data_IF_940395125680
#
_entry.id   IF_940395125680
#
_cell.length_a   1.000
_cell.length_b   1.000
_cell.length_c   1.000
_cell.angle_alpha   90.00
_cell.angle_beta   90.00
_cell.angle_gamma   90.00
#
_symmetry.space_group_name_H-M   'P 1'
#
loop_
_entity.id
_entity.type
_entity.pdbx_description
1 polymer ?
#
# COMPACT_ATOMS: atom_id res chain seq x y z
N UNK A 1 -41.31 -2.12 29.85
CA UNK A 1 -41.39 -3.17 30.19
C UNK A 1 -40.06 -3.65 30.61
N UNK A 2 -39.65 -3.10 31.86
CA UNK A 2 -38.46 -3.38 33.28
C UNK A 2 -38.40 -5.15 33.44
N UNK A 3 -38.00 -5.82 33.16
CA UNK A 3 -37.22 -7.14 34.30
C UNK A 3 -35.79 -7.51 34.20
N UNK A 4 -35.32 -7.01 35.47
CA UNK A 4 -34.15 -7.17 35.80
C UNK A 4 -33.94 -9.03 36.72
N UNK A 5 -33.01 -9.31 36.60
CA UNK A 5 -32.32 -10.87 37.71
C UNK A 5 -31.04 -11.16 37.01
N UNK A 6 -30.37 -11.48 36.96
CA UNK A 6 -29.65 -12.39 37.89
C UNK A 6 -28.39 -12.07 38.66
N UNK A 7 -28.24 -12.04 39.85
CA UNK A 7 -26.82 -12.09 40.99
C UNK A 7 -26.22 -13.17 41.04
N UNK A 8 -25.07 -13.71 40.54
CA UNK A 8 -23.72 -14.44 40.58
C UNK A 8 -22.31 -13.75 41.84
N UNK A 9 -22.30 -13.94 42.90
CA UNK A 9 -21.44 -13.74 43.68
C UNK A 9 -20.60 -15.04 43.27
N UNK A 10 -19.26 -14.96 42.63
CA UNK A 10 -18.03 -15.92 43.63
C UNK A 10 -16.73 -15.71 43.75
N UNK A 11 -16.38 -15.75 45.14
CA UNK A 11 -15.94 -15.55 45.58
C UNK A 11 -14.60 -16.41 45.04
N UNK A 12 -13.33 -16.23 45.20
CA UNK A 12 -11.85 -17.20 45.41
C UNK A 12 -10.59 -16.31 44.43
N UNK A 13 -9.29 -16.26 45.24
CA UNK A 13 -8.93 -16.39 45.81
C UNK A 13 -7.34 -15.47 45.47
N UNK A 14 -6.81 -15.22 46.92
CA UNK A 14 -5.15 -14.61 46.62
C UNK A 14 -3.92 -15.70 46.02
N UNK A 15 -3.34 -14.80 44.91
CA UNK A 15 -1.89 -14.99 45.16
C UNK A 15 -1.58 -13.77 44.25
N UNK A 16 -0.54 -12.94 44.65
CA UNK A 16 0.92 -13.16 45.09
C UNK A 16 1.98 -13.38 44.33
N UNK A 17 1.88 -12.12 43.80
CA UNK A 17 3.34 -11.69 42.95
C UNK A 17 4.72 -10.65 43.49
N UNK A 18 5.64 -10.84 44.36
CA UNK A 18 6.62 -10.62 44.71
C UNK A 18 7.77 -10.35 43.48
N UNK A 19 8.36 -9.69 43.50
CA UNK A 19 9.55 -9.57 42.38
C UNK A 19 10.59 -8.85 42.95
N UNK A 20 10.97 -9.99 42.99
CA UNK A 20 12.57 -9.60 43.74
C UNK A 20 13.57 -8.50 43.66
N UNK A 21 14.38 -8.00 44.50
CA UNK A 21 14.84 -7.15 44.47
C UNK A 21 16.19 -7.46 45.20
N UNK A 22 17.32 -7.82 44.85
CA UNK A 22 19.06 -8.27 45.42
C UNK A 22 18.96 -6.89 46.74
N UNK A 23 19.09 -7.15 47.79
CA UNK A 23 19.87 -6.39 48.83
C UNK A 23 21.24 -6.48 48.44
N UNK A 24 22.34 -6.04 48.52
CA UNK A 24 23.73 -6.15 48.88
C UNK A 24 24.54 -4.75 49.46
N UNK A 25 24.19 -5.54 50.93
CA UNK A 25 25.88 -5.49 51.80
C UNK A 25 25.81 -4.23 52.02
N UNK A 26 25.86 -3.12 53.42
CA UNK A 26 26.47 -2.50 54.26
C UNK A 26 28.12 -3.25 54.84
N UNK A 27 28.79 -2.44 54.89
CA UNK A 27 30.44 -3.01 55.08
C UNK A 27 30.86 -1.97 55.60
N UNK A 28 31.38 -1.76 56.73
CA UNK A 28 31.97 -0.69 57.64
C UNK A 28 33.50 -0.43 57.62
N UNK A 29 33.52 0.57 57.55
CA UNK A 29 35.03 1.20 57.86
C UNK A 29 35.77 0.84 58.45
N UNK A 30 37.67 1.15 59.03
CA UNK A 30 37.76 2.72 59.36
C UNK A 30 39.20 3.01 58.83
N UNK A 31 38.92 4.62 59.16
CA UNK A 31 40.43 5.02 59.64
C UNK A 31 41.50 5.71 58.56
N UNK A 32 41.39 7.06 58.37
CA UNK A 32 42.01 7.59 58.19
C UNK A 32 44.02 7.41 58.10
N UNK A 33 44.11 8.39 56.99
CA UNK A 33 46.11 9.05 57.44
C UNK A 33 45.85 9.58 55.84
N UNK A 34 46.52 10.84 57.07
CA UNK A 34 46.76 11.75 55.71
C UNK A 34 47.97 12.05 54.70
N UNK A 35 47.82 13.55 53.60
CA UNK A 35 49.01 13.98 52.63
C UNK A 35 48.60 14.15 51.46
N UNK A 36 48.56 15.36 51.32
CA UNK A 36 48.55 16.27 50.08
C UNK A 36 50.02 15.38 49.16
N UNK A 37 49.58 15.11 47.92
CA UNK A 37 50.36 15.91 46.63
C UNK A 37 49.67 15.47 45.37
N UNK A 38 49.65 16.31 44.25
CA UNK A 38 48.71 15.76 43.24
C UNK A 38 49.53 15.07 42.09
N UNK A 39 48.58 14.77 41.18
CA UNK A 39 48.96 13.87 40.17
C UNK A 39 47.71 13.72 39.07
N UNK A 40 47.53 14.73 38.34
CA UNK A 40 46.48 14.35 37.44
C UNK A 40 46.26 12.69 36.86
N UNK A 41 45.27 12.36 36.34
CA UNK A 41 45.19 11.09 35.82
C UNK A 41 44.09 10.08 35.70
N UNK A 42 42.40 11.09 35.81
CA UNK A 42 41.40 9.92 35.71
C UNK A 42 40.22 10.80 34.46
N UNK A 43 40.24 10.76 34.01
CA UNK A 43 39.07 11.25 32.54
C UNK A 43 37.90 10.10 32.54
N UNK A 44 36.99 10.00 33.63
CA UNK A 44 35.73 9.20 33.56
C UNK A 44 34.95 10.53 33.09
N UNK A 45 34.41 10.37 32.14
CA UNK A 45 33.39 11.25 31.00
C UNK A 45 32.00 10.96 31.93
N UNK A 46 31.31 11.89 33.07
CA UNK A 46 30.35 12.50 32.78
C UNK A 46 30.14 13.35 33.72
N UNK A 47 30.60 14.90 33.93
CA UNK A 47 30.52 16.54 34.34
C UNK A 47 31.37 17.23 33.66
N UNK A 48 31.13 17.97 32.35
CA UNK A 48 31.78 19.02 32.19
C UNK A 48 31.45 19.87 33.16
N UNK A 49 33.34 20.28 33.60
CA UNK A 49 32.82 21.52 34.60
C UNK A 49 33.55 22.87 33.81
N UNK A 50 33.36 23.23 32.71
CA UNK A 50 33.77 23.86 31.65
C UNK A 50 32.38 25.09 31.21
N UNK A 51 31.56 24.65 31.38
CA UNK A 51 30.26 25.89 31.52
C UNK A 51 30.01 27.04 32.50
N UNK A 52 30.34 26.50 33.28
CA UNK A 52 30.02 27.74 34.10
C UNK A 52 31.24 28.97 34.43
N UNK A 53 30.88 29.56 34.09
CA UNK A 53 31.55 31.35 34.43
C UNK A 53 32.02 31.74 33.25
N UNK A 54 30.87 30.92 32.13
CA UNK A 54 31.40 31.86 30.91
C UNK A 54 30.34 32.88 29.97
N UNK A 55 30.07 33.51 31.19
CA UNK A 55 28.65 34.67 31.08
C UNK A 55 27.47 34.05 30.41
N UNK A 56 27.24 33.09 30.39
CA UNK A 56 25.45 32.72 30.20
C UNK A 56 25.44 31.55 31.11
N UNK A 57 23.96 31.47 31.39
CA UNK A 57 23.33 30.34 31.95
C UNK A 57 23.21 28.79 30.97
N UNK A 58 23.88 27.96 30.89
CA UNK A 58 23.97 26.97 30.31
C UNK A 58 22.93 25.91 31.06
N UNK A 59 22.44 24.86 30.05
CA UNK A 59 21.25 23.61 30.47
C UNK A 59 22.27 22.74 31.42
N UNK A 60 21.63 22.53 32.71
CA UNK A 60 22.11 21.92 34.19
C UNK A 60 22.61 22.83 34.92
N UNK A 61 23.07 24.59 34.26
CA UNK A 61 23.40 25.61 35.75
C UNK A 61 22.09 26.15 36.19
N UNK A 62 22.19 26.63 37.12
CA UNK A 62 21.17 27.57 37.65
C UNK A 62 21.58 28.84 37.23
N UNK A 63 22.79 29.35 37.30
CA UNK A 63 23.16 30.94 37.23
C UNK A 63 24.69 30.36 36.61
N UNK A 64 25.16 31.59 36.74
CA UNK A 64 26.80 31.77 35.83
C UNK A 64 27.81 32.62 36.84
N UNK A 65 28.78 32.40 37.13
CA UNK A 65 29.95 33.37 38.19
C UNK A 65 29.83 34.25 37.55
N UNK A 66 29.97 34.60 35.73
CA UNK A 66 30.82 35.98 35.16
C UNK A 66 29.74 36.66 34.61
N UNK A 67 28.12 36.33 34.74
CA UNK A 67 27.47 37.74 35.00
C UNK A 67 27.36 38.26 36.32
N UNK A 68 27.38 39.42 36.24
CA UNK A 68 27.61 40.61 37.24
C UNK A 68 26.72 40.43 37.79
N UNK A 69 26.88 40.17 39.74
CA UNK A 69 25.73 40.21 40.36
C UNK A 69 24.48 41.22 39.96
N UNK A 70 23.47 40.70 40.35
CA UNK A 70 22.38 41.86 40.36
C UNK A 70 21.73 41.67 38.60
N UNK A 71 22.35 41.19 37.93
CA UNK A 71 21.70 40.89 36.35
C UNK A 71 21.02 38.96 36.38
N UNK A 72 19.69 39.26 35.20
CA UNK A 72 19.23 38.05 34.75
C UNK A 72 20.30 37.14 34.79
N UNK A 73 20.47 35.44 35.19
CA UNK A 73 21.56 34.95 35.29
C UNK A 73 22.86 34.65 36.29
N UNK A 74 23.00 35.66 36.83
CA UNK A 74 24.15 35.76 37.97
C UNK A 74 24.12 34.90 39.06
N UNK A 75 25.11 34.48 39.69
CA UNK A 75 25.09 33.47 40.53
C UNK A 75 24.68 34.59 42.28
N UNK A 76 24.11 34.40 43.31
CA UNK A 76 24.12 34.52 44.40
C UNK A 76 25.09 34.65 45.24
N UNK A 77 25.80 36.00 45.82
CA UNK A 77 26.98 35.95 46.48
C UNK A 77 26.19 36.13 47.80
N UNK A 78 25.62 37.06 48.57
CA UNK A 78 24.96 36.93 49.58
C UNK A 78 23.58 36.75 49.83
N UNK A 79 22.90 35.99 50.90
CA UNK A 79 21.64 35.66 50.51
C UNK A 79 20.44 36.26 52.08
N UNK A 80 20.96 37.76 51.86
CA UNK A 80 20.23 38.39 52.84
C UNK A 80 18.80 39.08 52.38
N UNK A 81 17.20 38.36 52.86
CA UNK A 81 16.34 38.82 52.30
C UNK A 81 15.65 40.16 52.96
N UNK A 82 16.32 40.47 54.14
CA UNK A 82 16.11 41.48 55.28
C UNK A 82 14.79 41.04 56.13
N UNK A 83 14.76 39.94 55.83
CA UNK A 83 13.69 39.47 56.86
C UNK A 83 14.23 39.02 58.53
N UNK A 84 14.04 39.55 59.65
CA UNK A 84 14.36 38.60 61.00
C UNK A 84 14.32 37.44 61.38
N UNK A 85 13.16 37.05 60.52
CA UNK A 85 12.26 35.61 60.66
C UNK A 85 12.58 34.84 59.95
N UNK A 86 13.50 35.10 59.01
CA UNK A 86 14.39 34.31 58.28
C UNK A 86 15.83 33.73 58.18
N UNK A 87 15.99 32.13 58.06
CA UNK A 87 17.93 32.08 58.10
C UNK A 87 18.17 31.83 56.51
N UNK A 88 18.84 32.29 56.79
CA UNK A 88 19.35 32.55 55.17
C UNK A 88 20.68 32.11 54.98
N UNK A 89 20.74 31.15 54.16
CA UNK A 89 21.69 30.40 53.66
C UNK A 89 21.94 29.98 52.37
N UNK A 90 23.01 30.75 51.53
CA UNK A 90 23.76 30.57 50.31
C UNK A 90 24.31 28.87 49.95
N UNK A 91 23.19 28.03 49.78
CA UNK A 91 23.44 26.94 48.96
C UNK A 91 24.44 27.01 47.91
N UNK A 92 25.56 25.94 48.15
CA UNK A 92 26.70 25.90 46.92
C UNK A 92 27.30 27.07 46.14
N UNK A 93 27.62 27.79 46.75
CA UNK A 93 28.52 29.41 46.89
C UNK A 93 29.34 29.07 46.12
N UNK A 94 29.97 29.89 45.26
CA UNK A 94 30.83 30.38 44.36
C UNK A 94 30.81 29.50 43.01
N UNK A 95 30.34 28.36 42.77
CA UNK A 95 29.81 27.51 41.54
C UNK A 95 28.45 27.60 41.34
N UNK A 96 27.91 27.16 39.52
CA UNK A 96 26.84 27.76 39.28
C UNK A 96 25.82 26.47 39.25
N UNK A 97 25.60 26.44 40.23
CA UNK A 97 24.48 25.83 40.95
C UNK A 97 24.13 26.48 42.36
N UNK A 98 24.82 27.90 42.68
CA UNK A 98 24.61 28.52 43.60
C UNK A 98 23.48 28.98 43.88
N UNK A 99 22.46 28.67 45.11
CA UNK A 99 21.37 29.60 45.36
C UNK A 99 20.91 30.04 46.94
N UNK A 100 20.05 31.41 46.81
CA UNK A 100 19.24 31.52 48.13
C UNK A 100 18.49 30.29 48.85
N UNK A 101 18.67 29.71 49.98
CA UNK A 101 17.57 29.21 50.20
C UNK A 101 17.24 29.90 51.54
N UNK A 102 15.81 30.25 51.89
CA UNK A 102 15.51 30.84 53.38
C UNK A 102 14.62 30.66 53.89
N UNK A 103 15.00 30.13 55.09
CA UNK A 103 14.07 28.91 56.02
C UNK A 103 13.83 29.50 56.96
N UNK A 104 12.38 29.71 57.22
CA UNK A 104 11.26 30.15 58.33
C UNK A 104 12.41 29.95 60.02
N UNK A 105 12.33 31.12 60.99
CA UNK A 105 12.38 30.54 62.21
C UNK A 105 11.30 30.16 62.76
N UNK A 106 11.09 29.29 63.24
CA UNK A 106 10.02 28.10 63.93
C UNK A 106 10.27 28.25 65.10
N UNK A 107 11.57 28.30 65.89
CA UNK A 107 11.85 28.35 67.72
C UNK A 107 11.53 29.56 67.99
N UNK A 108 11.01 29.80 69.25
CA UNK A 108 10.82 30.52 70.16
C UNK A 108 12.10 31.06 70.59
N UNK A 109 12.88 31.98 70.36
CA UNK A 109 14.66 32.41 70.76
C UNK A 109 13.75 33.85 70.96
N UNK A 110 14.21 34.16 72.70
CA UNK A 110 14.22 35.95 72.87
C UNK A 110 15.24 36.29 72.64
N UNK A 111 14.90 37.61 72.01
CA UNK A 111 16.02 38.55 71.58
C UNK A 111 16.64 38.31 70.25
N UNK A 112 16.41 37.47 69.39
CA UNK A 112 16.09 37.61 68.17
C UNK A 112 16.29 38.13 67.25
N UNK A 113 15.11 38.68 67.80
CA UNK A 113 14.25 39.90 66.76
C UNK A 113 12.91 39.31 66.17
N UNK A 114 12.73 38.08 66.05
CA UNK A 114 11.78 37.41 65.79
C UNK A 114 10.49 36.84 66.48
N UNK A 115 9.82 37.09 66.43
CA UNK A 115 8.42 36.13 67.14
C UNK A 115 7.63 35.38 66.49
N UNK A 116 8.48 33.97 65.90
CA UNK A 116 7.83 32.72 65.03
C UNK A 116 6.30 32.57 65.20
N UNK A 117 5.94 31.59 64.59
CA UNK A 117 4.47 31.31 64.64
C UNK A 117 4.66 30.31 65.75
N UNK A 118 3.88 30.23 66.55
CA UNK A 118 3.01 29.66 67.62
C UNK A 118 3.81 30.26 68.92
N UNK A 119 5.01 31.00 68.60
CA UNK A 119 5.49 31.55 69.91
C UNK A 119 4.47 32.65 70.05
N UNK A 120 5.09 33.10 71.79
CA UNK A 120 4.29 34.01 72.45
C UNK A 120 4.93 34.81 73.35
N UNK A 121 4.50 36.25 73.76
CA UNK A 121 5.37 36.50 75.14
C UNK A 121 5.86 36.20 76.26
N UNK A 122 5.24 35.03 76.56
CA UNK A 122 5.63 33.94 77.81
C UNK A 122 6.99 32.94 77.23
N UNK A 123 7.22 32.56 76.12
CA UNK A 123 8.38 32.39 75.74
C UNK A 123 9.39 32.66 74.41
N UNK A 124 9.03 34.00 74.06
CA UNK A 124 9.64 34.75 73.39
C UNK A 124 9.62 36.17 73.34
N UNK A 125 10.35 37.11 74.03
CA UNK A 125 10.42 38.13 74.52
C UNK A 125 10.21 39.06 72.94
N UNK A 126 10.90 39.27 72.07
CA UNK A 126 10.41 39.43 70.93
C UNK A 126 8.69 39.62 70.34
N UNK A 127 7.99 38.47 71.14
CA UNK A 127 6.44 38.50 70.65
C UNK A 127 5.54 39.50 71.20
N UNK A 128 4.29 40.41 70.91
CA UNK A 128 3.73 41.08 71.49
C UNK A 128 2.88 40.28 72.51
N UNK A 129 3.36 41.17 73.76
CA UNK A 129 2.22 40.77 74.76
C UNK A 129 0.94 41.37 74.23
N UNK A 130 1.04 42.20 73.54
CA UNK A 130 -0.53 42.78 73.73
C UNK A 130 -1.34 41.89 71.99
N UNK A 131 -0.84 41.16 71.64
CA UNK A 131 -1.46 40.52 70.19
C UNK A 131 -2.48 40.19 70.69
N UNK A 132 -3.32 40.44 69.51
CA UNK A 132 -5.43 40.07 69.69
C UNK A 132 -6.13 40.94 70.56
N UNK A 133 -5.12 42.48 70.42
CA UNK A 133 -6.52 43.02 71.23
C UNK A 133 -7.19 44.03 70.26
N UNK A 134 -6.79 43.83 69.08
CA UNK A 134 -7.69 44.90 68.23
C UNK A 134 -7.26 46.07 67.64
N UNK A 135 -5.71 46.50 68.17
CA UNK A 135 -5.07 47.15 67.70
C UNK A 135 -3.63 46.95 67.28
N UNK A 136 -3.14 47.52 66.40
CA UNK A 136 -1.35 47.58 66.20
C UNK A 136 -0.27 48.12 67.11
N UNK A 137 -0.19 47.40 68.44
CA UNK A 137 0.35 48.35 68.92
C UNK A 137 2.37 48.19 68.67
N UNK A 138 2.98 48.74 69.66
CA UNK A 138 4.95 49.03 69.52
C UNK A 138 5.12 47.07 69.56
N UNK A 139 5.75 46.86 68.31
CA UNK A 139 6.75 45.63 68.53
C UNK A 139 5.45 44.80 67.66
N UNK A 140 4.54 45.30 67.02
CA UNK A 140 3.50 44.57 66.17
C UNK A 140 3.71 45.25 64.90
N UNK A 141 3.46 44.46 63.83
CA UNK A 141 3.64 44.53 62.44
C UNK A 141 1.77 44.75 61.91
N UNK A 142 1.07 43.71 62.95
CA UNK A 142 -0.34 43.92 62.28
C UNK A 142 -0.86 43.32 63.59
N UNK A 143 -1.85 43.01 63.94
CA UNK A 143 -2.75 42.60 65.09
C UNK A 143 -3.67 41.39 64.18
N UNK A 144 -4.38 40.67 65.45
CA UNK A 144 -4.76 39.13 64.90
C UNK A 144 -6.44 39.17 65.33
N UNK A 145 -6.89 39.99 65.94
CA UNK A 145 -8.41 40.79 66.02
C UNK A 145 -8.90 41.65 65.22
N UNK A 146 -8.29 42.59 64.26
CA UNK A 146 -8.51 43.08 63.44
C UNK A 146 -9.00 42.23 62.22
N UNK A 147 -9.68 42.32 61.47
CA UNK A 147 -10.69 41.81 61.01
C UNK A 147 -9.57 41.77 59.18
N UNK A 148 -9.59 40.38 58.88
CA UNK A 148 -8.63 40.58 57.05
C UNK A 148 -8.93 41.42 56.34
N UNK A 149 -8.14 41.77 55.95
CA UNK A 149 -7.91 42.73 55.03
C UNK A 149 -8.57 44.46 55.05
N UNK A 150 -8.61 44.79 56.61
CA UNK A 150 -8.26 45.77 56.97
C UNK A 150 -7.13 46.66 57.40
N UNK A 151 -6.77 47.70 57.91
CA UNK A 151 -5.54 48.65 57.73
C UNK A 151 -4.80 47.67 59.64
N UNK A 152 -3.65 47.18 59.44
CA UNK A 152 -3.13 46.75 60.36
C UNK A 152 -3.94 45.23 60.54
N UNK A 153 -4.61 44.12 59.79
CA UNK A 153 -4.90 43.31 60.19
C UNK A 153 -3.49 42.21 59.69
N UNK A 154 -3.58 41.08 60.62
CA UNK A 154 -2.37 40.45 60.38
C UNK A 154 -3.06 39.28 58.96
N UNK A 155 -2.26 38.96 57.82
CA UNK A 155 -2.85 38.05 56.92
C UNK A 155 -2.65 36.76 57.59
N UNK A 156 -3.67 35.96 57.01
CA UNK A 156 -3.81 35.09 57.18
C UNK A 156 -3.43 33.43 56.04
N UNK A 157 -3.55 33.92 54.93
CA UNK A 157 -2.92 33.54 53.83
C UNK A 157 -2.09 34.87 53.07
N UNK A 158 -1.41 34.32 52.64
CA UNK A 158 -0.36 34.81 50.95
C UNK A 158 -0.51 34.74 49.61
N UNK A 159 -1.85 33.80 49.55
CA UNK A 159 -2.14 33.57 48.03
C UNK A 159 -2.27 34.66 47.02
N UNK A 160 -1.09 35.41 46.33
CA UNK A 160 -1.53 36.40 45.64
C UNK A 160 -1.87 36.46 43.99
N UNK A 161 -2.22 35.15 43.82
CA UNK A 161 -2.64 34.44 42.59
C UNK A 161 -1.60 35.05 41.09
N UNK A 162 -0.30 35.54 41.75
CA UNK A 162 0.51 34.96 40.63
C UNK A 162 1.07 33.79 40.84
N UNK A 163 0.86 32.70 39.66
CA UNK A 163 1.59 31.22 39.63
C UNK A 163 3.27 31.67 39.46
N UNK A 164 3.60 32.38 39.21
CA UNK A 164 5.12 32.73 39.11
C UNK A 164 5.43 33.27 40.57
N UNK A 165 5.07 33.24 42.02
CA UNK A 165 5.45 33.47 43.33
C UNK A 165 5.48 32.30 43.92
N UNK A 166 6.11 31.85 44.60
CA UNK A 166 6.15 31.01 45.73
C UNK A 166 5.52 31.76 47.14
N UNK A 167 4.30 31.53 47.42
CA UNK A 167 3.58 32.55 49.09
C UNK A 167 4.20 31.59 49.95
N UNK A 168 4.39 32.41 51.16
CA UNK A 168 5.02 31.71 52.49
C UNK A 168 3.93 32.66 53.27
N UNK A 169 3.18 32.10 54.37
CA UNK A 169 3.03 32.65 55.07
C UNK A 169 4.26 32.99 56.30
N UNK A 170 4.94 34.13 56.99
CA UNK A 170 5.82 33.81 58.00
C UNK A 170 5.13 34.58 59.03
N UNK A 171 5.63 33.75 60.46
CA UNK A 171 5.10 34.18 61.52
C UNK A 171 3.42 33.83 61.51
N UNK A 172 2.91 33.08 60.85
CA UNK A 172 1.47 33.10 61.13
C UNK A 172 0.84 32.58 62.27
N UNK A 173 -0.56 33.82 62.42
CA UNK A 173 -0.92 33.60 63.93
C UNK A 173 -0.32 34.21 65.22
N UNK A 174 0.30 35.12 64.81
CA UNK A 174 1.30 35.82 65.65
C UNK A 174 0.79 37.70 65.01
N UNK A 175 1.10 38.36 65.62
CA UNK A 175 1.45 39.91 65.35
C UNK A 175 2.71 40.75 64.70
N UNK A 176 3.51 39.57 64.53
CA UNK A 176 4.61 39.62 63.61
C UNK A 176 4.56 38.93 61.79
N UNK A 177 3.07 38.86 61.62
CA UNK A 177 2.95 37.39 60.80
C UNK A 177 3.03 38.56 59.20
N UNK A 178 3.73 38.20 58.21
CA UNK A 178 4.19 38.94 57.14
C UNK A 178 3.74 37.72 55.81
N UNK A 179 3.61 37.90 55.03
CA UNK A 179 3.93 37.11 53.47
C UNK A 179 5.14 37.83 52.57
N UNK A 180 5.56 36.63 52.20
CA UNK A 180 7.12 36.46 51.34
C UNK A 180 6.52 36.04 49.90
N UNK A 181 6.44 36.27 48.96
CA UNK A 181 6.54 35.90 47.53
C UNK A 181 7.56 36.23 47.07
N UNK A 182 8.42 35.08 47.13
CA UNK A 182 9.28 34.30 46.16
C UNK A 182 9.23 34.08 44.41
N UNK A 183 10.27 34.95 43.64
CA UNK A 183 9.74 34.73 42.27
C UNK A 183 10.39 33.41 41.80
N UNK A 184 9.36 32.90 41.49
CA UNK A 184 9.73 31.25 40.35
C UNK A 184 11.38 31.90 39.60
N UNK A 185 12.13 31.37 38.82
CA UNK A 185 12.81 31.94 38.23
C UNK A 185 13.24 30.76 37.36
N UNK A 186 13.00 29.46 37.75
CA UNK A 186 13.40 28.00 36.89
C UNK A 186 12.15 28.15 36.12
N UNK A 187 12.77 27.50 35.03
CA UNK A 187 12.52 26.90 33.90
C UNK A 187 12.02 25.55 34.30
N UNK A 188 10.25 25.27 34.99
CA UNK A 188 10.07 23.84 35.78
C UNK A 188 8.40 23.60 34.97
N UNK A 189 8.27 22.69 34.49
CA UNK A 189 7.39 22.00 34.00
C UNK A 189 6.18 21.73 34.48
N UNK A 190 4.89 22.35 34.60
CA UNK A 190 4.06 22.06 35.19
C UNK A 190 3.40 22.93 36.54
N UNK A 191 4.04 24.32 36.85
CA UNK A 191 4.32 24.80 37.91
C UNK A 191 3.14 26.13 37.56
N UNK A 192 2.83 26.18 36.69
CA UNK A 192 2.05 27.03 35.82
C UNK A 192 2.47 28.13 35.89
N UNK A 193 3.93 29.03 35.85
CA UNK A 193 4.60 29.84 35.44
C UNK A 193 5.45 30.38 34.30
N UNK A 194 5.55 31.52 33.84
CA UNK A 194 6.48 30.80 32.67
C UNK A 194 7.23 32.41 32.30
N UNK A 195 8.86 32.00 33.31
CA UNK A 195 9.76 32.99 33.69
C UNK A 195 10.20 33.77 32.57
N UNK A 196 10.68 34.67 32.68
CA UNK A 196 11.58 35.87 31.57
C UNK A 196 12.58 34.47 31.33
N UNK A 197 12.79 33.89 29.97
CA UNK A 197 13.93 33.34 29.24
C UNK A 197 13.45 31.60 29.14
N UNK A 198 12.57 31.46 30.09
CA UNK A 198 12.26 29.65 29.55
C UNK A 198 10.73 30.00 28.07
N UNK A 199 10.57 28.66 27.45
CA UNK A 199 10.21 28.84 26.10
C UNK A 199 9.20 27.44 26.29
N UNK A 200 8.65 26.88 25.60
CA UNK A 200 8.14 25.62 24.87
C UNK A 200 8.66 24.60 25.10
N UNK A 201 10.39 24.37 25.18
CA UNK A 201 11.00 23.73 25.06
C UNK A 201 11.63 23.27 26.03
N UNK A 202 11.73 23.99 26.82
CA UNK A 202 11.88 24.11 28.79
C UNK A 202 11.09 23.95 29.58
N UNK A 203 9.91 24.75 29.30
CA UNK A 203 8.77 24.68 29.92
C UNK A 203 7.90 24.70 29.29
N UNK A 204 6.51 23.77 29.92
CA UNK A 204 5.54 23.32 28.96
C UNK A 204 4.18 24.76 29.53
N UNK A 205 4.51 24.95 30.30
CA UNK A 205 3.74 26.12 31.01
C UNK A 205 3.76 27.42 30.06
N UNK A 206 4.97 27.71 29.54
CA UNK A 206 5.38 28.57 28.32
C UNK A 206 4.14 28.32 26.96
N UNK A 207 4.12 29.06 26.61
CA UNK A 207 3.73 28.97 24.75
C UNK A 207 4.91 29.60 24.12
N UNK A 208 4.61 28.64 22.82
CA UNK A 208 5.73 28.78 21.70
C UNK A 208 5.49 30.44 21.07
N UNK A 209 6.77 31.05 21.20
CA UNK A 209 6.97 31.74 20.58
C UNK A 209 7.86 32.22 19.08
N UNK A 210 7.05 32.53 17.81
CA UNK A 210 7.51 32.80 16.52
C UNK A 210 8.17 34.17 16.68
N UNK A 211 9.52 33.89 16.05
CA UNK A 211 10.53 34.84 15.88
C UNK A 211 11.76 34.76 17.17
N UNK A 212 11.64 33.71 18.12
CA UNK A 212 12.70 33.72 19.18
C UNK A 212 13.96 32.34 19.07
N UNK A 213 13.65 32.69 17.82
CA UNK A 213 15.07 31.43 17.07
C UNK A 213 15.11 30.47 17.67
N UNK A 214 13.88 29.60 18.24
CA UNK A 214 14.00 28.82 18.79
C UNK A 214 12.95 27.71 18.40
N UNK A 215 13.10 26.29 17.84
CA UNK A 215 11.68 25.88 17.24
C UNK A 215 10.87 24.89 18.45
N UNK A 216 10.21 25.76 18.61
CA UNK A 216 9.31 25.13 19.74
C UNK A 216 7.90 23.94 19.62
N UNK A 217 7.73 23.68 20.33
CA UNK A 217 6.50 22.44 20.15
C UNK A 217 5.62 23.37 19.31
N UNK A 218 5.14 22.44 17.97
CA UNK A 218 3.74 23.39 17.37
C UNK A 218 4.61 24.28 16.02
N UNK A 219 5.73 24.59 16.33
CA UNK A 219 6.18 25.13 15.41
C UNK A 219 7.13 24.31 14.29
N UNK A 220 7.21 24.46 12.71
CA UNK A 220 7.81 24.13 11.65
C UNK A 220 9.36 25.13 11.21
N UNK A 221 9.03 26.31 11.72
CA UNK A 221 10.10 26.94 11.33
C UNK A 221 10.13 28.02 12.17
N UNK A 222 11.76 28.59 12.71
CA UNK A 222 12.27 29.97 13.56
C UNK A 222 13.22 30.62 12.94
N UNK A 223 13.15 31.71 12.76
CA UNK A 223 12.25 32.89 12.54
C UNK A 223 11.25 32.57 11.46
N UNK A 224 10.11 33.11 11.34
CA UNK A 224 9.23 33.57 10.39
C UNK A 224 9.40 34.03 9.01
N UNK A 225 10.98 34.35 8.63
CA UNK A 225 11.55 34.57 7.16
C UNK A 225 12.39 33.04 6.88
N UNK A 226 12.51 32.38 7.87
CA UNK A 226 12.63 30.54 7.18
C UNK A 226 11.69 29.89 7.08
N UNK A 227 10.63 30.22 7.71
CA UNK A 227 9.30 29.86 6.77
C UNK A 227 9.18 29.55 5.41
N UNK A 228 8.86 28.41 4.66
CA UNK A 228 8.03 28.54 3.21
C UNK A 228 6.97 29.78 3.30
N UNK A 229 7.23 30.32 1.76
CA UNK A 229 6.56 31.44 1.45
C UNK A 229 5.67 30.66 0.70
N UNK A 230 6.27 30.19 -0.26
CA UNK A 230 5.81 29.40 -1.53
C UNK A 230 5.94 28.12 -1.77
N UNK A 231 5.14 27.53 -2.49
CA UNK A 231 5.99 25.80 -2.43
C UNK A 231 6.00 25.48 -3.89
N UNK A 232 6.91 24.43 -4.26
CA UNK A 232 7.38 24.03 -5.46
C UNK A 232 6.35 23.63 -6.36
N UNK A 233 6.38 23.50 -7.74
CA UNK A 233 4.98 22.63 -8.01
C UNK A 233 5.25 21.35 -8.19
N UNK A 234 3.94 21.13 -7.82
CA UNK A 234 3.65 19.55 -7.59
C UNK A 234 3.75 18.90 -8.74
N UNK A 235 3.82 17.32 -8.60
CA UNK A 235 3.95 16.24 -9.15
C UNK A 235 2.81 16.20 -10.05
N UNK A 236 2.44 15.58 -11.18
CA UNK A 236 1.55 15.16 -11.89
C UNK A 236 0.29 14.27 -10.79
N UNK A 237 -0.83 14.97 -10.75
CA UNK A 237 -1.94 14.04 -10.05
C UNK A 237 -1.44 14.10 -8.17
N UNK A 238 -0.72 15.44 -7.79
CA UNK A 238 -0.70 15.89 -7.08
C UNK A 238 -1.00 17.21 -6.60
N UNK A 239 -1.29 17.97 -6.00
CA UNK A 239 -1.64 19.25 -5.01
C UNK A 239 -0.65 19.80 -4.23
N UNK A 240 0.05 20.55 -4.48
CA UNK A 240 0.69 21.13 -2.82
C UNK A 240 -0.04 22.40 -2.93
N UNK A 241 -0.31 22.59 -1.36
CA UNK A 241 -0.96 23.79 -0.78
C UNK A 241 0.05 24.37 0.48
N UNK A 242 0.67 25.63 0.26
CA UNK A 242 0.60 26.12 1.91
C UNK A 242 -0.29 25.89 2.91
N UNK A 243 -0.21 25.55 3.88
CA UNK A 243 -0.64 25.46 5.27
C UNK A 243 -0.13 26.00 6.21
N UNK A 244 -0.73 26.78 7.24
CA UNK A 244 -0.40 27.74 8.27
C UNK A 244 0.14 28.94 7.68
N UNK A 245 0.78 29.53 8.89
CA UNK A 245 1.29 30.95 8.56
C UNK A 245 3.00 31.21 8.87
N UNK A 246 3.46 31.76 8.22
CA UNK A 246 4.88 32.20 8.62
C UNK A 246 5.25 33.33 9.96
N UNK A 247 4.02 33.55 9.96
CA UNK A 247 3.88 34.84 10.86
C UNK A 247 3.92 34.31 12.31
N UNK A 248 3.62 32.77 12.26
CA UNK A 248 3.26 31.98 13.43
C UNK A 248 3.89 31.02 13.82
N UNK A 249 4.88 30.59 12.85
CA UNK A 249 5.91 29.84 12.43
C UNK A 249 5.27 28.44 12.34
N UNK A 250 4.22 28.23 12.05
CA UNK A 250 3.23 27.19 11.60
C UNK A 250 3.43 26.75 9.85
N UNK A 251 3.91 27.69 9.14
CA UNK A 251 4.26 27.24 7.67
C UNK A 251 4.63 26.20 7.09
N UNK A 252 4.08 24.88 6.60
CA UNK A 252 4.63 24.24 5.47
C UNK A 252 3.85 24.05 4.21
N UNK A 253 4.68 22.87 3.65
CA UNK A 253 3.47 22.25 2.11
C UNK A 253 3.21 21.39 1.94
N UNK A 254 1.86 21.01 2.06
CA UNK A 254 1.06 19.81 2.35
C UNK A 254 0.94 19.43 1.30
N UNK A 255 1.43 18.44 1.23
CA UNK A 255 0.85 17.68 -0.54
C UNK A 255 -0.48 16.56 -0.57
N UNK A 256 -1.37 17.22 -1.34
CA UNK A 256 -2.56 16.13 -1.17
C UNK A 256 -2.83 15.38 -3.01
N UNK A 257 -3.54 14.57 -2.86
CA UNK A 257 -4.14 14.01 -4.10
C UNK A 257 -4.84 15.32 -4.84
N UNK A 258 -4.55 15.24 -6.16
CA UNK A 258 -5.26 16.01 -7.10
C UNK A 258 -7.26 15.21 -7.35
N UNK A 259 -8.40 16.05 -7.23
CA UNK A 259 -9.45 15.51 -7.68
C UNK A 259 -9.65 14.26 -8.72
N UNK A 260 -9.97 13.01 -8.29
CA UNK A 260 -9.99 11.93 -9.12
C UNK A 260 -10.51 12.40 -10.34
N UNK A 261 -10.68 12.29 -11.61
CA UNK A 261 -10.48 12.57 -13.21
C UNK A 261 -9.99 14.07 -13.64
N UNK A 262 -9.08 14.88 -12.83
CA UNK A 262 -8.50 15.87 -13.15
C UNK A 262 -7.67 15.20 -14.55
N UNK A 263 -6.96 15.86 -15.26
CA UNK A 263 -6.11 15.49 -16.56
C UNK A 263 -4.76 15.76 -15.80
N UNK A 264 -4.33 14.52 -16.23
CA UNK A 264 -2.74 14.45 -16.16
C UNK A 264 -2.51 14.16 -17.46
N UNK A 265 -0.78 14.42 -17.53
CA UNK A 265 -0.15 14.12 -19.32
C UNK A 265 -0.59 12.39 -19.43
N UNK A 266 -1.33 11.94 -20.69
CA UNK A 266 -1.33 10.84 -20.78
C UNK A 266 -2.57 9.81 -20.43
N UNK A 267 -3.52 10.94 -18.92
CA UNK A 267 -4.92 10.14 -18.75
C UNK A 267 -5.24 11.00 -17.44
N UNK A 268 -6.01 10.43 -17.23
CA UNK A 268 -7.01 11.11 -15.76
C UNK A 268 -6.39 10.59 -14.31
N UNK A 269 -6.54 11.57 -13.54
CA UNK A 269 -6.02 11.38 -11.95
C UNK A 269 -6.93 10.48 -11.25
N UNK A 270 -6.27 9.31 -10.65
CA UNK A 270 -6.65 8.17 -9.93
C UNK A 270 -5.90 8.45 -8.42
N UNK A 271 -6.80 8.02 -6.98
CA UNK A 271 -5.55 8.34 -5.92
C UNK A 271 -4.30 8.82 -5.85
N UNK A 272 -4.34 9.75 -6.55
CA UNK A 272 -2.80 10.39 -6.53
C UNK A 272 -1.80 10.16 -7.45
N UNK A 273 -2.29 9.15 -8.91
CA UNK A 273 -1.77 8.96 -9.66
C UNK A 273 -2.18 9.20 -11.05
N UNK A 274 -1.44 9.23 -12.20
CA UNK A 274 -1.81 9.48 -13.94
C UNK A 274 -2.14 7.48 -13.97
N UNK A 275 -3.69 7.51 -14.39
CA UNK A 275 -3.95 6.24 -14.81
C UNK A 275 -3.89 7.05 -16.79
N UNK A 276 -2.52 6.19 -17.51
CA UNK A 276 -2.64 6.41 -19.11
C UNK A 276 -3.65 5.10 -19.34
N UNK A 277 -3.89 4.28 -18.73
CA UNK A 277 -4.99 3.11 -19.52
C UNK A 277 -6.49 3.38 -19.28
N UNK A 278 -7.44 2.33 -18.41
CA UNK A 278 -8.67 2.45 -18.72
C UNK A 278 -8.81 2.51 -16.81
N UNK A 279 -10.33 2.93 -16.23
CA UNK A 279 -10.70 2.70 -15.27
C UNK A 279 -11.85 1.75 -14.59
N UNK A 280 -11.72 0.42 -13.75
CA UNK A 280 -12.43 -0.48 -13.72
C UNK A 280 -12.56 -0.87 -12.09
N UNK A 281 -13.78 -0.26 -11.38
CA UNK A 281 -13.59 -0.96 -9.82
C UNK A 281 -13.08 0.40 -9.14
N UNK A 282 -12.62 1.42 -10.02
CA UNK A 282 -11.85 2.65 -9.16
C UNK A 282 -10.21 2.24 -8.75
N UNK A 283 -10.27 1.25 -10.03
CA UNK A 283 -8.92 1.10 -10.21
C UNK A 283 -8.26 1.75 -11.30
N UNK A 284 -6.86 1.71 -11.87
CA UNK A 284 -6.31 1.63 -12.78
C UNK A 284 -5.68 0.43 -13.66
N UNK A 285 -6.25 -0.12 -14.38
CA UNK A 285 -5.93 -0.88 -15.42
C UNK A 285 -4.71 -0.57 -16.46
N UNK A 286 -4.34 -1.79 -16.81
CA UNK A 286 -3.55 -1.73 -18.40
C UNK A 286 -4.67 -1.73 -19.09
N UNK A 287 -4.53 -0.34 -20.06
CA UNK A 287 -5.57 -0.16 -21.38
C UNK A 287 -5.39 -1.20 -22.49
N UNK A 288 -4.22 -2.37 -22.33
CA UNK A 288 -3.85 -2.81 -23.45
C UNK A 288 -4.57 -4.09 -23.56
N UNK A 289 -5.58 -4.90 -22.43
CA UNK A 289 -5.57 -6.15 -22.38
C UNK A 289 -7.19 -5.96 -22.51
N UNK A 290 -7.56 -7.27 -23.43
CA UNK A 290 -9.40 -7.31 -24.07
C UNK A 290 -10.35 -6.93 -23.05
N UNK A 291 -10.00 -7.62 -22.13
CA UNK A 291 -10.69 -7.39 -20.92
C UNK A 291 -10.96 -6.38 -19.98
N UNK A 292 -9.95 -5.93 -19.93
CA UNK A 292 -9.65 -3.87 -19.59
C UNK A 292 -9.37 -3.06 -21.09
N UNK A 293 -10.02 -3.18 -21.87
CA UNK A 293 -9.13 -1.99 -22.78
C UNK A 293 -9.88 -0.86 -22.85
N UNK A 294 -8.96 0.36 -23.29
CA UNK A 294 -9.06 1.70 -22.46
C UNK A 294 -7.87 2.43 -22.57
N UNK A 295 -8.39 3.95 -22.90
CA UNK A 295 -6.94 4.83 -22.89
C UNK A 295 -7.77 5.62 -22.22
N UNK A 296 -6.37 7.01 -21.58
CA UNK A 296 -6.49 8.48 -20.91
C UNK A 296 -7.63 7.93 -19.81
N UNK A 297 -7.22 7.14 -18.99
CA UNK A 297 -8.67 7.01 -17.57
C UNK A 297 -9.62 6.85 -17.81
N UNK A 298 -10.44 6.62 -19.50
CA UNK A 298 -11.37 6.03 -19.50
C UNK A 298 -11.93 5.39 -19.01
N UNK A 299 -13.49 4.86 -18.69
CA UNK A 299 -13.79 3.48 -18.88
C UNK A 299 -13.72 2.51 -18.91
N UNK A 300 -13.04 0.86 -18.47
CA UNK A 300 -12.53 0.02 -19.28
C UNK A 300 -13.98 -0.81 -20.11
N UNK A 301 -13.59 -1.21 -21.33
CA UNK A 301 -14.49 -1.77 -21.62
C UNK A 301 -14.18 -3.43 -22.27
N UNK A 302 -14.45 -4.06 -21.79
CA UNK A 302 -14.89 -5.78 -21.91
C UNK A 302 -14.70 -6.00 -23.67
N UNK A 303 -13.81 -6.27 -24.65
CA UNK A 303 -13.83 -6.38 -25.90
C UNK A 303 -14.20 -7.95 -26.09
N UNK A 304 -15.72 -7.78 -26.19
CA UNK A 304 -16.12 -9.56 -26.37
C UNK A 304 -15.65 -10.06 -27.52
N UNK A 305 -15.50 -11.28 -27.25
CA UNK A 305 -14.61 -12.63 -28.25
C UNK A 305 -15.47 -12.57 -29.44
N UNK A 306 -14.75 -12.04 -30.53
CA UNK A 306 -15.02 -11.92 -31.50
C UNK A 306 -16.49 -11.91 -31.86
N UNK A 307 -17.26 -10.82 -32.11
CA UNK A 307 -18.38 -10.40 -33.38
C UNK A 307 -19.27 -11.83 -34.10
N UNK A 308 -19.41 -12.50 -33.23
CA UNK A 308 -20.09 -13.97 -33.72
C UNK A 308 -19.19 -14.78 -34.68
N UNK A 309 -17.71 -14.46 -34.99
CA UNK A 309 -17.19 -15.19 -35.52
C UNK A 309 -16.02 -16.00 -35.43
N UNK A 310 -16.08 -17.26 -34.97
CA UNK A 310 -14.93 -17.81 -33.57
C UNK A 310 -13.31 -18.03 -34.92
N UNK A 311 -13.08 -17.26 -36.19
CA UNK A 311 -11.95 -16.90 -36.58
C UNK A 311 -11.21 -15.76 -36.27
N UNK A 312 -11.51 -14.72 -35.58
CA UNK A 312 -11.14 -13.57 -34.99
C UNK A 312 -10.89 -13.32 -33.79
N UNK A 313 -9.53 -13.15 -32.93
CA UNK A 313 -9.36 -13.23 -31.30
C UNK A 313 -10.15 -11.71 -31.32
N UNK A 314 -10.47 -11.56 -29.74
CA UNK A 314 -10.44 -10.06 -29.24
C UNK A 314 -9.15 -9.49 -28.61
N UNK A 315 -8.89 -8.56 -29.37
CA UNK A 315 -7.67 -7.86 -29.15
C UNK A 315 -7.64 -6.29 -28.59
N UNK A 316 -6.77 -5.72 -27.58
CA UNK A 316 -7.27 -4.28 -27.85
C UNK A 316 -5.61 -3.66 -27.55
N UNK A 317 -6.25 -2.72 -28.87
CA UNK A 317 -4.73 -1.57 -29.65
C UNK A 317 -5.23 -0.49 -29.23
N UNK A 318 -4.52 0.38 -28.69
CA UNK A 318 -4.25 1.93 -28.50
C UNK A 318 -5.80 2.07 -27.74
N UNK A 319 -6.71 1.42 -26.70
CA UNK A 319 -7.36 1.36 -25.81
C UNK A 319 -8.60 1.38 -26.84
N UNK A 320 -8.40 0.53 -27.85
CA UNK A 320 -9.43 0.38 -29.14
C UNK A 320 -9.57 -1.07 -29.32
N UNK A 321 -10.85 -1.99 -29.29
CA UNK A 321 -10.87 -3.13 -29.51
C UNK A 321 -10.78 -3.48 -31.07
N UNK A 322 -9.67 -4.42 -31.44
CA UNK A 322 -9.73 -4.80 -32.54
C UNK A 322 -9.92 -6.19 -32.77
N UNK A 323 -10.00 -7.09 -33.73
CA UNK A 323 -10.34 -8.52 -34.34
C UNK A 323 -9.90 -8.74 -35.39
N UNK A 324 -8.29 -9.06 -34.82
CA UNK A 324 -7.34 -9.85 -36.14
C UNK A 324 -7.70 -10.79 -36.09
N UNK A 325 -7.91 -11.77 -37.26
CA UNK A 325 -7.70 -12.98 -37.80
C UNK A 325 -6.93 -14.21 -37.04
N UNK A 326 -7.46 -15.01 -36.62
CA UNK A 326 -6.50 -16.04 -36.36
C UNK A 326 -5.59 -16.44 -37.32
N UNK A 327 -4.78 -17.18 -36.91
CA UNK A 327 -3.37 -17.83 -37.73
C UNK A 327 -4.18 -18.77 -38.62
N UNK A 328 -3.50 -19.38 -39.95
CA UNK A 328 -4.19 -20.15 -40.89
C UNK A 328 -4.07 -21.25 -40.32
N UNK A 329 -5.27 -21.88 -40.25
CA UNK A 329 -5.06 -23.61 -39.49
C UNK A 329 -5.84 -23.61 -38.01
N UNK A 330 -5.56 -22.45 -37.81
CA UNK A 330 -6.55 -22.42 -36.22
C UNK A 330 -8.11 -22.97 -36.20
N UNK A 331 -8.36 -23.57 -35.05
CA UNK A 331 -9.89 -24.49 -35.18
C UNK A 331 -10.58 -23.34 -34.78
N UNK A 332 -11.70 -23.78 -35.35
CA UNK A 332 -13.09 -23.25 -35.37
C UNK A 332 -14.02 -24.12 -35.25
N UNK A 333 -15.66 -23.72 -34.63
CA UNK A 333 -16.79 -24.96 -34.74
C UNK A 333 -17.04 -25.27 -35.99
N UNK A 334 -16.91 -26.51 -36.62
CA UNK A 334 -16.94 -27.22 -37.49
C UNK A 334 -15.69 -26.98 -38.68
N UNK A 335 -14.45 -26.72 -38.43
CA UNK A 335 -13.16 -26.93 -39.44
C UNK A 335 -12.21 -25.94 -38.79
N UNK A 336 -11.41 -25.53 -39.60
CA UNK A 336 -10.27 -24.09 -39.58
C UNK A 336 -10.53 -23.08 -40.26
N UNK A 337 -9.90 -21.91 -39.59
CA UNK A 337 -9.82 -20.42 -39.95
C UNK A 337 -8.96 -20.30 -41.21
N UNK A 338 -9.09 -19.86 -42.38
CA UNK A 338 -8.12 -19.04 -42.89
C UNK A 338 -8.79 -18.17 -43.47
N UNK A 339 -8.01 -16.93 -43.63
CA UNK A 339 -8.21 -15.57 -43.79
C UNK A 339 -9.08 -15.07 -42.93
N UNK A 340 -9.75 -15.32 -41.62
CA UNK A 340 -10.18 -14.78 -40.56
C UNK A 340 -11.99 -15.36 -40.95
N UNK A 341 -12.35 -16.50 -42.04
CA UNK A 341 -13.31 -16.97 -42.02
C UNK A 341 -13.48 -18.88 -41.86
N UNK A 342 -14.18 -19.25 -41.31
CA UNK A 342 -14.57 -20.59 -40.84
C UNK A 342 -14.35 -21.20 -42.07
N UNK A 343 -13.44 -22.30 -42.45
CA UNK A 343 -14.03 -23.36 -43.63
C UNK A 343 -14.08 -25.06 -42.82
N UNK A 344 -15.59 -25.34 -43.34
CA UNK A 344 -15.92 -26.95 -42.83
C UNK A 344 -16.04 -27.79 -44.21
N UNK A 345 -15.76 -27.34 -45.04
CA UNK A 345 -15.27 -28.31 -46.41
C UNK A 345 -13.81 -28.48 -46.30
N UNK A 346 -13.52 -28.29 -47.59
CA UNK A 346 -11.49 -28.24 -48.01
C UNK A 346 -11.06 -26.61 -48.44
N UNK A 347 -9.91 -26.77 -47.71
CA UNK A 347 -8.81 -25.55 -48.36
C UNK A 347 -8.51 -26.02 -49.78
N UNK A 348 -8.83 -25.07 -50.82
CA UNK A 348 -7.65 -25.40 -51.99
C UNK A 348 -6.50 -24.93 -52.21
N UNK A 349 -6.26 -23.85 -51.62
CA UNK A 349 -4.55 -23.18 -51.26
C UNK A 349 -5.22 -21.37 -51.02
N UNK A 350 -6.59 -21.01 -51.45
CA UNK A 350 -6.98 -19.97 -51.80
C UNK A 350 -8.49 -19.59 -51.29
N UNK A 351 -9.24 -20.51 -51.43
CA UNK A 351 -10.40 -21.13 -50.82
C UNK A 351 -11.14 -21.76 -50.28
N UNK A 352 -12.19 -21.38 -49.26
CA UNK A 352 -12.45 -22.40 -48.70
C UNK A 352 -14.05 -23.31 -49.82
N UNK A 353 -13.78 -24.76 -50.18
CA UNK A 353 -14.92 -25.30 -50.86
C UNK A 353 -15.79 -25.93 -50.00
N UNK A 354 -17.05 -26.08 -50.90
CA UNK A 354 -18.28 -27.17 -49.94
C UNK A 354 -16.98 -28.55 -49.53
N UNK A 355 -16.27 -29.26 -50.21
CA UNK A 355 -15.71 -30.36 -49.87
C UNK A 355 -16.57 -31.41 -50.62
N UNK A 356 -17.74 -31.42 -51.17
CA UNK A 356 -18.37 -32.61 -51.60
C UNK A 356 -18.16 -32.61 -53.01
N UNK A 357 -17.11 -32.02 -53.88
CA UNK A 357 -17.14 -32.31 -55.68
C UNK A 357 -16.00 -32.98 -55.59
N UNK A 358 -15.94 -34.01 -56.18
CA UNK A 358 -15.00 -35.03 -56.73
C UNK A 358 -13.42 -34.40 -57.13
N UNK A 359 -13.40 -33.48 -57.80
CA UNK A 359 -12.30 -32.34 -58.07
C UNK A 359 -11.85 -31.64 -56.70
N UNK A 360 -12.85 -31.27 -55.53
CA UNK A 360 -12.22 -30.51 -54.50
C UNK A 360 -12.59 -31.42 -53.38
N UNK A 361 -12.61 -32.84 -53.05
CA UNK A 361 -13.18 -33.40 -51.55
C UNK A 361 -12.19 -33.17 -50.25
N UNK A 362 -13.14 -32.92 -49.47
CA UNK A 362 -12.62 -32.82 -48.23
C UNK A 362 -13.40 -32.34 -46.97
N UNK A 363 -13.20 -32.66 -45.95
CA UNK A 363 -14.30 -32.00 -44.96
C UNK A 363 -12.96 -31.20 -43.56
N UNK A 364 -13.35 -30.86 -42.79
CA UNK A 364 -13.04 -30.29 -41.78
C UNK A 364 -12.03 -28.93 -41.77
N UNK A 365 -11.94 -28.43 -43.00
CA UNK A 365 -10.82 -27.20 -43.40
C UNK A 365 -9.71 -27.82 -43.78
N UNK A 366 -9.59 -29.55 -44.17
CA UNK A 366 -8.63 -30.12 -44.60
C UNK A 366 -8.01 -29.21 -45.80
N UNK A 367 -6.73 -29.91 -46.72
CA UNK A 367 -6.73 -29.76 -47.54
C UNK A 367 -7.99 -30.54 -49.26
N UNK A 368 -7.88 -29.69 -49.85
CA UNK A 368 -8.93 -30.11 -50.40
C UNK A 368 -7.89 -31.28 -51.60
N UNK A 369 -8.62 -32.37 -51.82
CA UNK A 369 -8.27 -33.43 -52.33
C UNK A 369 -8.63 -33.80 -54.03
N UNK A 370 -7.94 -33.78 -54.90
CA UNK A 370 -9.18 -34.44 -56.19
C UNK A 370 -9.40 -36.35 -56.22
N UNK A 371 -10.07 -36.54 -55.95
CA UNK A 371 -10.59 -37.57 -56.21
C UNK A 371 -10.57 -38.63 -57.87
N UNK A 372 -9.96 -39.43 -57.46
CA UNK A 372 -9.17 -40.20 -58.82
C UNK A 372 -10.02 -41.86 -58.98
N UNK A 373 -11.07 -41.65 -60.51
CA UNK A 373 -11.43 -42.87 -60.67
C UNK A 373 -11.13 -43.59 -61.86
N UNK A 374 -11.48 -44.76 -62.23
CA UNK A 374 -10.79 -45.25 -63.64
C UNK A 374 -11.81 -45.59 -64.33
N UNK A 375 -11.92 -46.53 -65.77
CA UNK A 375 -11.93 -46.40 -66.68
C UNK A 375 -13.97 -46.82 -66.28
N UNK A 376 -14.09 -47.46 -65.19
CA UNK A 376 -15.36 -48.32 -65.13
C UNK A 376 -15.85 -47.72 -63.85
N UNK A 377 -15.30 -46.99 -63.02
CA UNK A 377 -15.31 -46.39 -61.69
C UNK A 377 -15.20 -45.04 -61.74
N UNK A 378 -16.70 -44.15 -61.47
CA UNK A 378 -16.59 -42.60 -61.42
C UNK A 378 -15.99 -42.24 -60.33
N UNK A 379 -15.11 -41.01 -60.10
CA UNK A 379 -14.77 -40.68 -58.53
C UNK A 379 -15.79 -40.02 -58.44
N UNK A 380 -16.19 -40.10 -57.01
CA UNK A 380 -17.25 -39.41 -56.25
C UNK A 380 -16.44 -38.81 -54.85
N UNK A 381 -17.06 -37.86 -54.40
CA UNK A 381 -17.02 -36.81 -53.08
C UNK A 381 -17.95 -37.23 -51.57
N UNK A 382 -18.09 -38.52 -51.07
CA UNK A 382 -19.19 -38.46 -49.91
C UNK A 382 -18.44 -38.34 -48.10
N UNK A 383 -19.00 -37.26 -47.85
CA UNK A 383 -19.02 -36.79 -46.81
C UNK A 383 -17.55 -36.07 -46.87
N UNK A 384 -16.62 -35.60 -47.25
CA UNK A 384 -15.11 -35.16 -47.72
C UNK A 384 -14.37 -36.31 -47.83
N UNK A 385 -14.84 -37.42 -47.82
CA UNK A 385 -13.70 -38.58 -48.61
C UNK A 385 -14.48 -39.07 -50.02
N UNK A 386 -13.05 -39.57 -50.53
CA UNK A 386 -13.02 -39.90 -51.80
C UNK A 386 -13.30 -41.30 -51.90
N UNK A 387 -14.22 -41.54 -52.80
CA UNK A 387 -14.92 -43.22 -52.99
C UNK A 387 -14.92 -43.16 -54.42
N UNK A 388 -15.70 -44.39 -54.70
CA UNK A 388 -15.47 -44.88 -56.20
C UNK A 388 -17.02 -45.51 -56.79
N UNK A 389 -17.82 -45.07 -57.18
CA UNK A 389 -18.87 -45.66 -57.83
C UNK A 389 -19.15 -46.14 -59.57
N UNK A 390 -19.69 -47.24 -59.61
CA UNK A 390 -19.30 -47.99 -60.40
C UNK A 390 -20.13 -47.21 -62.04
N UNK A 391 -19.78 -46.84 -63.07
CA UNK A 391 -20.72 -46.60 -63.89
C UNK A 391 -21.75 -47.62 -64.65
N UNK A 392 -22.08 -47.32 -64.95
CA UNK A 392 -23.73 -47.75 -65.42
C UNK A 392 -23.28 -49.00 -66.32
N UNK A 393 -23.72 -49.73 -65.73
CA UNK A 393 -23.28 -51.26 -66.94
C UNK A 393 -23.24 -51.20 -68.88
N UNK A 394 -22.56 -51.56 -69.62
CA UNK A 394 -22.56 -51.22 -70.83
C UNK A 394 -22.29 -49.69 -71.16
N UNK A 395 -21.48 -48.70 -70.44
CA UNK A 395 -20.71 -47.98 -70.15
C UNK A 395 -19.41 -48.39 -71.34
N UNK A 396 -19.24 -47.41 -72.31
CA UNK A 396 -17.37 -47.89 -73.04
C UNK A 396 -16.70 -47.45 -72.40
N UNK A 397 -15.54 -48.07 -72.18
CA UNK A 397 -14.08 -47.91 -71.65
C UNK A 397 -13.19 -46.72 -72.47
N UNK A 398 -12.60 -46.17 -71.41
CA UNK A 398 -11.75 -44.98 -72.01
C UNK A 398 -10.58 -45.66 -72.39
N UNK A 399 -9.90 -46.46 -72.30
CA UNK A 399 -8.48 -47.12 -72.48
C UNK A 399 -9.06 -47.67 -73.96
N UNK A 400 -10.38 -47.95 -74.74
CA UNK A 400 -10.11 -48.31 -75.82
C UNK A 400 -11.62 -49.56 -75.89
N UNK A 401 -11.62 -50.60 -76.33
CA UNK A 401 -12.78 -51.52 -76.87
C UNK A 401 -12.97 -52.18 -76.25
N UNK A 402 -13.95 -51.83 -75.32
CA UNK A 402 -14.78 -52.17 -74.25
C UNK A 402 -15.62 -51.57 -73.63
N UNK A 403 -16.78 -52.82 -72.85
CA UNK A 403 -17.69 -52.11 -71.93
C UNK A 403 -17.59 -52.22 -70.04
N UNK A 404 -18.24 -51.14 -69.79
CA UNK A 404 -17.59 -51.28 -67.80
C UNK A 404 -19.06 -52.54 -67.41
N UNK A 405 -18.69 -53.33 -66.43
CA UNK A 405 -19.57 -54.03 -65.86
C UNK A 405 -19.33 -54.17 -64.50
N UNK A 406 -20.14 -53.90 -63.56
CA UNK A 406 -19.52 -53.88 -61.81
C UNK A 406 -18.25 -53.49 -61.70
N UNK A 407 -17.91 -52.19 -62.40
CA UNK A 407 -16.55 -51.25 -61.82
C UNK A 407 -15.45 -52.33 -62.80
N UNK A 408 -15.77 -53.08 -63.63
CA UNK A 408 -14.44 -53.54 -64.36
C UNK A 408 -14.34 -53.17 -65.80
N UNK A 409 -13.92 -53.10 -66.75
CA UNK A 409 -13.58 -53.33 -68.33
C UNK A 409 -13.91 -54.19 -69.13
N UNK A 410 -14.74 -54.58 -69.52
CA UNK A 410 -14.77 -56.05 -69.82
C UNK A 410 -14.42 -56.01 -71.40
N UNK A 411 -13.26 -55.89 -72.27
CA UNK A 411 -12.76 -56.08 -73.83
C UNK A 411 -13.31 -57.27 -74.03
N UNK A 412 -13.89 -58.49 -74.23
CA UNK A 412 -14.19 -60.20 -74.68
C UNK A 412 -15.84 -59.36 -74.97
N UNK A 413 -16.43 -60.66 -74.10
CA UNK A 413 -17.84 -60.64 -73.98
C UNK A 413 -18.31 -61.08 -72.29
N UNK A 414 -19.49 -60.32 -72.41
CA UNK A 414 -20.36 -60.30 -70.29
C UNK A 414 -21.23 -61.64 -70.76
N UNK A 415 -20.98 -62.43 -70.16
CA UNK A 415 -22.20 -63.28 -69.74
C UNK A 415 -23.09 -63.30 -68.82
N UNK A 416 -23.13 -61.95 -68.13
CA UNK A 416 -24.09 -61.35 -67.13
C UNK A 416 -23.66 -61.78 -65.40
N UNK A 417 -22.77 -61.81 -65.46
CA UNK A 417 -22.13 -62.27 -64.35
C UNK A 417 -20.39 -61.94 -64.25
N UNK A 418 -19.70 -61.83 -65.24
CA UNK A 418 -18.44 -61.95 -64.88
C UNK A 418 -17.99 -61.47 -66.30
N UNK A 419 -16.59 -61.21 -67.25
CA UNK A 419 -16.16 -61.04 -68.33
C UNK A 419 -15.46 -61.82 -68.94
N UNK A 420 -15.86 -62.73 -69.59
CA UNK A 420 -15.15 -63.49 -70.82
C UNK A 420 -14.13 -63.15 -71.83
N UNK A 421 -13.22 -64.03 -72.19
CA UNK A 421 -12.41 -63.77 -73.12
C UNK A 421 -12.77 -63.56 -74.00
N UNK A 422 -14.14 -64.15 -74.79
CA UNK A 422 -15.11 -63.76 -76.23
C UNK A 422 -14.29 -64.53 -77.33
N UNK A 423 -13.64 -65.45 -77.24
CA UNK A 423 -12.80 -66.07 -78.29
C UNK A 423 -13.44 -67.63 -78.25
N UNK A 424 -14.17 -68.00 -77.35
CA UNK A 424 -15.01 -69.42 -77.53
C UNK A 424 -16.39 -69.75 -77.76
N UNK A 425 -16.66 -70.58 -78.18
CA UNK A 425 -18.08 -70.63 -78.68
C UNK A 425 -19.48 -70.54 -77.98
N UNK A 426 -18.93 -70.77 -76.61
CA UNK A 426 -20.29 -70.99 -75.33
C UNK A 426 -19.99 -69.44 -74.84
N UNK A 427 -19.12 -68.43 -75.56
CA UNK A 427 -19.29 -66.93 -74.88
C UNK A 427 -18.35 -66.49 -76.64
N UNK A 428 -18.89 -66.58 -77.43
CA UNK A 428 -18.49 -65.26 -78.43
C UNK A 428 -18.76 -64.00 -78.24
N UNK A 429 -17.79 -63.16 -78.79
CA UNK A 429 -18.47 -61.63 -78.62
C UNK A 429 -16.65 -60.92 -78.21
N UNK A 430 -16.74 -59.86 -78.59
CA UNK A 430 -15.34 -58.65 -78.76
C UNK A 430 -16.27 -57.33 -78.21
N UNK A 431 -15.55 -56.35 -77.45
CA UNK A 431 -15.89 -55.25 -76.91
C UNK A 431 -16.51 -55.09 -75.68
N UNK A 432 -16.96 -55.84 -74.97
CA UNK A 432 -18.15 -56.10 -73.59
C UNK A 432 -19.29 -56.31 -74.42
N UNK A 433 -19.62 -56.72 -75.13
CA UNK A 433 -20.98 -57.31 -75.67
C UNK A 433 -21.32 -58.01 -75.22
N UNK A 434 -23.04 -58.71 -74.95
CA UNK A 434 -23.08 -59.82 -74.40
C UNK A 434 -23.01 -61.04 -75.10
N UNK A 435 -22.13 -61.80 -74.18
CA UNK A 435 -22.05 -63.18 -74.76
C UNK A 435 -22.72 -63.99 -75.83
N UNK A 436 -22.62 -64.28 -76.95
CA UNK A 436 -23.51 -64.75 -77.84
C UNK A 436 -22.98 -66.37 -77.69
N UNK A 437 -23.72 -67.79 -77.61
CA UNK A 437 -23.64 -69.11 -77.80
C UNK A 437 -23.81 -69.15 -79.44
N UNK A 438 -22.40 -69.53 -79.94
CA UNK A 438 -23.00 -70.21 -81.51
C UNK A 438 -23.65 -71.28 -81.10
N UNK A 439 -24.62 -71.15 -82.47
CA UNK A 439 -25.65 -72.68 -83.21
C UNK A 439 -24.94 -73.55 -83.09
N UNK A 440 -24.92 -74.84 -82.88
CA UNK A 440 -24.67 -75.94 -83.51
C UNK A 440 -24.18 -75.84 -85.44
N UNK A 441 -23.23 -75.78 -85.49
CA UNK A 441 -22.86 -75.56 -87.02
C UNK A 441 -22.25 -74.01 -87.16
N UNK A 442 -21.90 -73.13 -86.14
CA UNK A 442 -20.92 -72.21 -86.11
C UNK A 442 -20.02 -72.42 -84.93
N UNK A 443 -18.86 -71.37 -85.39
CA UNK A 443 -17.68 -71.40 -84.61
C UNK A 443 -17.34 -69.73 -84.37
N UNK A 444 -16.88 -68.93 -82.98
CA UNK A 444 -16.47 -67.79 -82.61
C UNK A 444 -15.12 -67.63 -84.08
N UNK A 445 -15.41 -66.34 -84.55
CA UNK A 445 -14.01 -66.24 -85.51
C UNK A 445 -13.51 -64.97 -84.94
N UNK A 446 -12.57 -65.37 -84.79
CA UNK A 446 -11.59 -64.73 -83.64
C UNK A 446 -10.75 -63.51 -84.66
N UNK A 447 -11.05 -63.52 -85.64
CA UNK A 447 -9.92 -62.98 -87.48
C UNK A 447 -10.85 -61.78 -87.54
N UNK A 448 -12.09 -61.37 -87.38
CA UNK A 448 -12.97 -60.43 -88.04
C UNK A 448 -13.24 -59.66 -86.30
N UNK A 449 -12.78 -58.42 -86.17
CA UNK A 449 -12.92 -57.32 -85.32
C UNK A 449 -14.51 -56.62 -85.83
N UNK A 450 -15.87 -56.58 -84.57
CA UNK A 450 -15.50 -57.69 -83.22
C UNK A 450 -15.91 -59.00 -84.01
N UNK A 451 -15.56 -60.18 -82.79
CA UNK A 451 -15.94 -60.91 -82.99
C UNK A 451 -17.57 -61.83 -82.82
N UNK A 452 -17.66 -62.68 -83.77
CA UNK A 452 -18.99 -63.24 -84.82
C UNK A 452 -19.05 -64.64 -84.70
N UNK A 453 -20.61 -65.03 -84.44
CA UNK A 453 -20.55 -66.72 -84.69
C UNK A 453 -20.80 -66.51 -86.46
N UNK A 454 -19.56 -67.49 -86.99
CA UNK A 454 -19.71 -67.62 -88.50
C UNK A 454 -19.67 -68.72 -88.52
N UNK A 455 -19.81 -69.46 -90.06
CA UNK A 455 -19.80 -70.74 -90.70
C UNK A 455 -18.66 -70.84 -91.13
N UNK A 456 -17.33 -70.55 -91.29
CA UNK A 456 -16.39 -70.33 -91.66
C UNK A 456 -15.29 -71.70 -90.96
N UNK A 457 -15.36 -72.62 -91.81
CA UNK A 457 -14.38 -73.91 -91.13
C UNK A 457 -13.14 -73.45 -90.87
N UNK A 458 -12.56 -72.29 -91.33
CA UNK A 458 -11.14 -71.64 -90.44
C UNK A 458 -10.93 -71.20 -89.79
N UNK A 459 -12.29 -70.58 -89.30
CA UNK A 459 -12.55 -69.28 -88.08
C UNK A 459 -12.59 -69.72 -86.67
N UNK A 460 -11.86 -71.08 -86.36
CA UNK A 460 -12.20 -71.31 -85.28
C UNK A 460 -10.86 -71.16 -83.86
N UNK A 461 -11.58 -71.08 -82.58
CA UNK A 461 -10.70 -71.25 -81.53
C UNK A 461 -10.76 -72.93 -81.59
N UNK A 462 -9.44 -73.53 -80.04
CA UNK A 462 -9.15 -74.47 -80.31
C UNK A 462 -10.65 -75.63 -80.16
N UNK A 463 -11.50 -75.47 -79.49
CA UNK A 463 -12.72 -76.36 -80.11
C UNK A 463 -14.02 -76.32 -81.04
N UNK A 464 -13.13 -75.42 -82.00
CA UNK A 464 -14.45 -75.60 -83.58
C UNK A 464 -13.98 -76.96 -83.98
N UNK A 465 -15.51 -77.66 -84.14
CA UNK A 465 -15.60 -78.67 -84.52
C UNK A 465 -15.11 -78.54 -86.19
N UNK A 466 -14.33 -79.54 -87.28
CA UNK A 466 -14.36 -79.49 -88.57
C UNK A 466 -15.16 -79.67 -89.61
#
# INVERSE_FOLDING_TARGET
>A
MFSPRLLLLLSLGLAGCIIDLPERAIGDGPSARDGMTGGETGADADASPLLCGNGRVDPGERCDTAIAAGQPGACPTTCDDGNVCTRNELQAGGNCGARCLTTPIAQCVSGDGCCASGCTSQNDDDCSASCGNGTVDANESCDTAIAAGQPGACPSTCDDSNACTTDQLLSGGTCSAQCLHSAITACDDGDGCCPSGCDATNDNDCKAQCGNSVVEPGEKCDPPSSCPQSCSAAPACKRVTLSGSASQCTAECVVSNEANGSTCAGGKCLAGSCCSGCVSGGQCRNGSVASACGSGGNACQDCPAGNSNPCNAANCTNGQCDYPPLSNGSTCSGGKCYGGSCCSGCWDGSACRAGSAASACGSGGASCQSCTGNDCRDATCQSGSCMTINKSDGTSCSSGNGRCYSGTCCTGCWNGSSCQPGAFDTGCGYGGVLCTVCASFQCCDVRFMPFQCSSDPMAGGPDCPP
#
